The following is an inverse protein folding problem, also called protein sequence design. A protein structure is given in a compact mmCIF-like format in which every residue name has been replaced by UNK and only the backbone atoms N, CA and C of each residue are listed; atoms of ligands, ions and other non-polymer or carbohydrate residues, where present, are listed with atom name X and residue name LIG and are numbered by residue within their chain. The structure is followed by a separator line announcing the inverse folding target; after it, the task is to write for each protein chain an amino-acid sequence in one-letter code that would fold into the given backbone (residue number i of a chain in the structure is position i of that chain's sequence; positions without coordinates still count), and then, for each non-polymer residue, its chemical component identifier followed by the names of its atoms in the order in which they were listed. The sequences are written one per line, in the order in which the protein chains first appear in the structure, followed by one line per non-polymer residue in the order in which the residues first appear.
data_IF_960454728942
#
_entry.id   IF_960454728942
#
_cell.length_a   1.000
_cell.length_b   1.000
_cell.length_c   1.000
_cell.angle_alpha   90.00
_cell.angle_beta   90.00
_cell.angle_gamma   90.00
#
_symmetry.space_group_name_H-M   'P 1'
#
loop_
_entity.id
_entity.type
_entity.pdbx_description
1 polymer ?
#
# COMPACT_ATOMS: atom_id res chain seq x y z
N UNK A 1 -21.16 4.36 -29.16
CA UNK A 1 -19.70 4.56 -29.38
C UNK A 1 -19.51 5.78 -28.64
N UNK A 2 -18.73 6.30 -27.39
CA UNK A 2 -18.24 7.12 -27.15
C UNK A 2 -17.66 7.06 -25.83
N UNK A 3 -16.29 6.37 -26.14
CA UNK A 3 -15.17 5.80 -24.96
C UNK A 3 -14.76 7.77 -24.14
N UNK A 4 -15.38 7.70 -23.04
CA UNK A 4 -14.71 7.96 -21.82
C UNK A 4 -13.07 7.43 -21.39
N UNK A 5 -12.36 8.01 -21.02
CA UNK A 5 -10.65 7.13 -20.65
C UNK A 5 -11.22 7.37 -19.21
N UNK A 6 -10.83 6.23 -18.80
CA UNK A 6 -10.57 5.95 -17.38
C UNK A 6 -10.01 6.91 -16.88
N UNK A 7 -10.94 7.90 -15.88
CA UNK A 7 -10.27 9.09 -15.10
C UNK A 7 -9.78 8.13 -13.75
N UNK A 8 -8.68 7.36 -14.46
CA UNK A 8 -7.88 7.16 -13.15
C UNK A 8 -7.47 7.92 -12.26
N UNK A 9 -8.00 8.47 -10.88
CA UNK A 9 -7.91 9.17 -10.11
C UNK A 9 -6.69 8.91 -9.55
N UNK A 10 -5.35 9.41 -9.45
CA UNK A 10 -4.00 9.47 -8.78
C UNK A 10 -3.99 10.06 -7.96
N UNK A 11 -5.22 10.59 -6.78
CA UNK A 11 -5.13 11.06 -5.64
C UNK A 11 -4.60 9.84 -4.71
N UNK A 12 -3.46 9.87 -3.80
CA UNK A 12 -3.40 9.10 -3.14
C UNK A 12 -4.61 8.78 -1.57
N UNK A 13 -4.22 7.47 -1.28
CA UNK A 13 -5.68 7.28 -0.54
C UNK A 13 -5.74 8.80 0.81
N UNK A 14 -4.47 9.46 1.21
CA UNK A 14 -4.41 10.18 2.45
C UNK A 14 -5.29 11.86 1.57
N UNK A 15 -4.87 12.16 0.16
CA UNK A 15 -5.43 12.96 -0.41
C UNK A 15 -6.95 12.98 -0.92
N UNK A 16 -7.73 11.56 -0.97
CA UNK A 16 -8.97 11.13 -1.09
C UNK A 16 -9.47 11.28 0.67
N UNK A 17 -8.99 11.03 1.37
CA UNK A 17 -9.50 10.99 2.58
C UNK A 17 -9.37 12.31 3.15
N UNK A 18 -8.40 13.26 2.97
CA UNK A 18 -8.19 14.83 3.11
C UNK A 18 -9.86 16.09 2.08
N UNK A 19 -10.55 15.30 1.35
CA UNK A 19 -11.41 15.82 0.42
C UNK A 19 -12.46 15.24 1.43
N UNK A 20 -12.26 13.81 1.66
CA UNK A 20 -13.90 13.53 2.31
C UNK A 20 -13.85 14.23 4.11
N UNK A 21 -12.72 14.69 4.73
CA UNK A 21 -13.16 14.98 5.66
C UNK A 21 -13.64 16.35 5.92
N UNK A 22 -13.37 17.77 4.83
CA UNK A 22 -13.36 18.68 4.31
C UNK A 22 -15.06 18.76 4.26
N UNK A 23 -15.77 17.66 3.47
CA UNK A 23 -16.97 17.37 2.68
C UNK A 23 -17.49 17.12 4.00
N UNK A 24 -17.44 16.41 4.99
CA UNK A 24 -17.99 15.98 6.08
C UNK A 24 -17.67 16.97 7.25
N UNK A 25 -16.95 17.96 7.32
CA UNK A 25 -16.97 19.38 8.21
C UNK A 25 -15.99 18.29 9.41
N UNK A 26 -15.18 17.80 9.06
CA UNK A 26 -14.29 17.13 10.38
C UNK A 26 -13.34 17.97 10.91
N UNK A 27 -13.57 18.23 11.59
CA UNK A 27 -12.28 18.95 12.76
C UNK A 27 -11.09 18.41 12.71
N UNK A 28 -9.89 18.39 12.06
CA UNK A 28 -8.98 18.04 11.55
C UNK A 28 -8.27 17.57 13.51
N UNK A 29 -7.35 16.71 13.47
CA UNK A 29 -7.68 16.06 15.19
C UNK A 29 -8.26 15.59 16.22
N UNK A 30 -9.48 15.96 16.10
CA UNK A 30 -10.42 15.47 16.90
C UNK A 30 -10.48 14.19 16.81
N UNK A 31 -11.21 13.52 17.60
CA UNK A 31 -11.14 11.88 17.85
C UNK A 31 -12.29 11.28 16.59
N UNK A 32 -13.06 12.14 16.15
CA UNK A 32 -13.98 11.44 14.75
C UNK A 32 -13.04 11.57 14.00
N UNK A 33 -12.46 12.86 13.74
CA UNK A 33 -11.28 12.42 11.98
C UNK A 33 -10.15 11.54 12.12
N UNK A 34 -9.52 11.22 13.89
CA UNK A 34 -8.99 10.12 13.86
C UNK A 34 -9.53 8.43 13.54
N UNK A 35 -10.53 8.75 13.91
CA UNK A 35 -11.33 7.18 13.80
C UNK A 35 -11.34 7.08 12.40
N UNK A 36 -12.47 8.12 11.71
CA UNK A 36 -12.74 8.02 10.12
C UNK A 36 -11.60 8.11 9.44
N UNK A 37 -10.90 8.42 9.91
CA UNK A 37 -9.07 8.68 8.82
C UNK A 37 -8.37 7.36 9.23
N UNK A 38 -8.92 6.35 10.03
CA UNK A 38 -8.29 5.51 11.06
C UNK A 38 -9.82 3.92 9.78
N UNK A 39 -10.64 3.96 9.44
CA UNK A 39 -11.55 3.23 8.88
C UNK A 39 -11.53 3.55 7.95
N UNK A 40 -11.35 4.54 7.24
CA UNK A 40 -11.00 4.73 5.52
C UNK A 40 -9.85 4.00 4.67
N UNK A 41 -9.02 4.50 5.66
CA UNK A 41 -7.47 4.13 5.24
C UNK A 41 -7.53 2.20 5.22
N UNK A 42 -8.30 2.08 6.36
CA UNK A 42 -8.42 0.54 6.43
C UNK A 42 -9.53 -0.10 5.39
N UNK A 43 -10.32 0.43 5.15
CA UNK A 43 -11.23 -0.13 3.36
C UNK A 43 -10.73 0.12 2.16
N UNK A 44 -9.66 1.42 1.88
CA UNK A 44 -9.10 1.44 0.82
C UNK A 44 -7.76 0.31 0.92
N UNK A 45 -7.15 0.03 1.61
CA UNK A 45 -5.90 -0.43 1.66
C UNK A 45 -6.24 -1.94 1.20
N UNK A 46 -7.59 -2.56 2.27
CA UNK A 46 -8.09 -4.04 1.63
C UNK A 46 -8.32 -3.99 0.59
N UNK A 47 -8.89 -2.85 -0.06
CA UNK A 47 -9.96 -3.22 -1.28
C UNK A 47 -9.16 -2.94 -2.42
N UNK A 48 -8.16 -2.14 -2.46
CA UNK A 48 -6.33 -1.81 -3.21
C UNK A 48 -6.08 -3.04 -3.08
N UNK A 49 -5.25 -3.06 -2.17
CA UNK A 49 -4.59 -4.71 -2.40
C UNK A 49 -5.22 -5.59 -2.73
N UNK A 50 -6.25 -6.22 -2.35
CA UNK A 50 -6.88 -6.78 -2.91
C UNK A 50 -7.02 -6.89 -4.40
N UNK A 51 -7.36 -6.03 -4.87
CA UNK A 51 -7.56 -5.94 -6.16
C UNK A 51 -6.38 -5.79 -7.01
N UNK A 52 -5.22 -5.04 -6.26
CA UNK A 52 -3.76 -5.24 -6.84
C UNK A 52 -2.75 -6.55 -7.14
N UNK A 53 -2.92 -7.50 -5.83
CA UNK A 53 -2.13 -8.39 -5.69
C UNK A 53 -3.45 -9.54 -4.92
N UNK A 54 -3.96 -9.19 -4.97
CA UNK A 54 -5.03 -10.43 -4.19
C UNK A 54 -4.59 -10.43 -2.52
N UNK A 55 -5.10 -12.17 -2.27
CA UNK A 55 -4.67 -11.92 -0.62
C UNK A 55 -4.02 -13.39 -0.32
N UNK A 56 -3.21 -14.59 -1.19
CA UNK A 56 -2.75 -15.54 -1.60
C UNK A 56 -1.19 -15.45 -1.29
N UNK A 57 -0.60 -16.13 -0.29
CA UNK A 57 1.42 -15.60 -0.38
C UNK A 57 1.63 -16.65 -1.25
N UNK A 58 0.91 -17.81 -1.84
CA UNK A 58 1.02 -18.81 -2.26
C UNK A 58 1.36 -18.69 -3.99
N UNK A 59 0.49 -16.87 -4.69
CA UNK A 59 0.46 -17.07 -6.12
C UNK A 59 1.81 -16.38 -6.24
N UNK A 60 2.47 -17.43 -7.04
CA UNK A 60 3.88 -15.84 -7.98
C UNK A 60 3.16 -15.29 -8.92
N UNK A 61 2.01 -15.28 -9.30
CA UNK A 61 1.85 -13.91 -10.03
C UNK A 61 1.95 -12.41 -9.14
N UNK A 62 1.45 -12.79 -8.09
CA UNK A 62 0.94 -11.91 -6.82
C UNK A 62 2.15 -11.24 -6.13
N UNK A 63 3.10 -11.79 -6.69
CA UNK A 63 4.83 -11.77 -5.62
C UNK A 63 5.32 -10.75 -6.62
N UNK A 64 5.01 -11.23 -8.17
CA UNK A 64 5.84 -10.37 -9.36
C UNK A 64 5.11 -9.25 -9.26
N UNK A 65 3.98 -8.99 -9.53
CA UNK A 65 3.08 -7.57 -9.27
C UNK A 65 3.51 -6.80 -7.96
N UNK A 66 3.76 -7.26 -6.93
CA UNK A 66 4.24 -6.73 -6.15
C UNK A 66 6.03 -6.21 -6.51
N UNK A 67 6.82 -7.23 -6.70
CA UNK A 67 8.45 -6.54 -7.09
C UNK A 67 8.03 -5.39 -8.26
N UNK A 68 7.31 -5.68 -9.55
CA UNK A 68 6.78 -4.96 -10.54
C UNK A 68 6.60 -2.98 -10.04
N UNK A 69 5.68 -3.39 -9.00
CA UNK A 69 5.39 -2.19 -8.56
C UNK A 69 6.31 -1.73 -7.17
N UNK A 70 7.20 -2.51 -6.58
CA UNK A 70 8.07 -1.59 -6.04
C UNK A 70 9.64 -1.64 -6.92
N UNK A 71 9.32 -1.83 -7.92
CA UNK A 71 10.71 -1.47 -8.79
C UNK A 71 11.67 -2.55 -9.23
N UNK A 72 11.76 -3.43 -8.32
CA UNK A 72 12.63 -4.59 -8.83
C UNK A 72 13.02 -5.05 -9.77
N UNK A 73 13.82 -4.55 -10.35
CA UNK A 73 14.52 -5.03 -11.56
C UNK A 73 14.74 -6.51 -11.69
N UNK A 74 14.35 -7.02 -12.90
CA UNK A 74 14.22 -8.55 -13.04
C UNK A 74 13.06 -9.30 -12.20
N UNK A 75 12.50 -8.77 -11.51
CA UNK A 75 11.36 -9.59 -10.70
C UNK A 75 10.38 -10.30 -11.99
N UNK A 76 9.99 -10.13 -13.04
CA UNK A 76 9.42 -10.71 -13.97
C UNK A 76 10.14 -12.18 -14.07
N UNK A 77 11.18 -12.41 -14.13
CA UNK A 77 12.03 -13.25 -14.86
C UNK A 77 12.12 -14.37 -13.84
N UNK A 78 11.70 -14.04 -12.42
CA UNK A 78 11.80 -15.24 -11.35
C UNK A 78 11.07 -16.45 -11.33
N UNK A 79 11.25 -16.88 -11.10
CA UNK A 79 10.35 -18.75 -11.32
C UNK A 79 9.53 -19.19 -10.07
N UNK A 80 10.12 -18.25 -8.96
CA UNK A 80 9.76 -19.15 -7.85
C UNK A 80 9.43 -17.92 -6.78
N UNK A 81 8.36 -18.15 -5.57
CA UNK A 81 8.20 -17.41 -4.35
C UNK A 81 9.60 -17.39 -3.68
N UNK A 82 10.25 -18.02 -3.31
CA UNK A 82 11.32 -17.90 -3.15
C UNK A 82 12.57 -16.92 -3.54
N UNK A 83 12.17 -16.68 -4.76
CA UNK A 83 13.08 -15.97 -5.64
C UNK A 83 12.82 -14.49 -5.04
N UNK A 84 11.23 -14.46 -5.13
CA UNK A 84 10.81 -13.03 -5.18
C UNK A 84 10.72 -12.56 -4.01
N UNK A 85 10.58 -13.46 -2.98
CA UNK A 85 10.90 -12.80 -1.14
C UNK A 85 12.22 -12.63 -0.99
N UNK A 86 13.42 -13.46 -1.81
CA UNK A 86 14.70 -13.01 -1.83
C UNK A 86 14.97 -11.31 -2.43
N UNK A 87 14.17 -10.87 -3.53
CA UNK A 87 14.91 -9.85 -4.34
C UNK A 87 14.17 -9.02 -3.33
N UNK A 88 13.18 -9.33 -2.68
CA UNK A 88 12.36 -8.30 -1.41
C UNK A 88 13.26 -7.54 -0.68
N UNK A 89 14.22 -9.13 -0.05
CA UNK A 89 14.86 -9.20 1.32
C UNK A 89 15.49 -7.46 1.54
N UNK A 90 15.77 -7.28 2.49
CA UNK A 90 16.11 -5.84 2.85
C UNK A 90 15.36 -4.42 2.09
N UNK A 91 13.58 -5.05 1.17
CA UNK A 91 13.57 -3.16 1.20
C UNK A 91 12.15 -3.33 1.83
N UNK A 92 11.78 -2.43 2.12
CA UNK A 92 10.67 -2.29 3.19
C UNK A 92 10.06 -0.80 2.69
N UNK A 93 8.60 -1.38 2.52
CA UNK A 93 7.63 -0.47 1.72
C UNK A 93 6.52 0.22 3.00
N UNK A 94 5.64 1.20 2.65
CA UNK A 94 4.55 1.18 3.71
C UNK A 94 3.24 0.85 2.90
N UNK A 95 2.96 -0.10 3.13
CA UNK A 95 1.73 -0.75 2.82
C UNK A 95 0.45 0.50 1.98
N UNK A 96 0.19 1.59 2.78
CA UNK A 96 -0.84 2.47 1.81
C UNK A 96 0.15 3.19 1.05
N UNK A 97 1.48 3.60 0.94
CA UNK A 97 1.92 3.76 -0.64
C UNK A 97 2.16 2.67 -1.57
N UNK A 98 1.89 1.61 -1.27
CA UNK A 98 2.45 0.71 -1.66
C UNK A 98 0.94 0.49 -2.80
N UNK A 99 -0.30 0.32 -2.07
CA UNK A 99 -1.64 0.67 -2.63
C UNK A 99 -1.55 1.75 -3.92
N UNK A 100 -1.11 2.70 -2.85
CA UNK A 100 -1.38 4.00 -3.63
C UNK A 100 -0.54 4.09 -5.04
N UNK A 101 0.63 3.28 -5.58
CA UNK A 101 1.51 2.79 -6.45
C UNK A 101 0.99 1.91 -7.40
N UNK A 102 0.55 0.75 -6.74
CA UNK A 102 0.01 -0.05 -7.31
C UNK A 102 -1.50 0.28 -8.05
N UNK A 103 -2.54 0.92 -7.32
CA UNK A 103 -4.06 1.53 -7.90
C UNK A 103 -3.82 2.28 -9.15
N UNK A 104 -2.53 3.54 -9.04
CA UNK A 104 -1.96 4.51 -10.24
C UNK A 104 -1.13 3.60 -11.32
N UNK A 105 -0.96 2.88 -11.40
CA UNK A 105 -0.27 1.69 -12.16
C UNK A 105 1.07 2.07 -12.41
N UNK A 106 1.97 2.52 -10.97
CA UNK A 106 3.19 3.17 -11.29
C UNK A 106 4.20 2.00 -10.72
N UNK A 107 5.31 2.35 -10.86
CA UNK A 107 6.58 2.12 -10.14
C UNK A 107 6.74 3.13 -9.24
N UNK A 108 7.11 1.86 -7.79
CA UNK A 108 7.46 2.89 -6.48
C UNK A 108 9.03 4.01 -7.05
N UNK A 109 8.93 5.42 -7.59
CA UNK A 109 10.11 6.17 -7.14
C UNK A 109 10.58 6.14 -6.11
N UNK A 110 10.02 6.20 -5.43
CA UNK A 110 10.36 6.57 -3.98
C UNK A 110 9.33 6.05 -2.76
N UNK A 111 9.69 5.94 -1.69
CA UNK A 111 8.83 5.30 -0.42
C UNK A 111 9.53 3.96 -0.42
N UNK A 112 10.49 3.51 -1.14
CA UNK A 112 11.46 2.35 -0.88
C UNK A 112 12.53 2.50 0.33
N UNK A 113 12.40 1.33 1.18
CA UNK A 113 13.91 1.94 2.43
C UNK A 113 14.35 0.60 2.49
N UNK A 114 15.85 0.81 2.56
CA UNK A 114 17.03 -0.27 2.73
C UNK A 114 16.81 -0.78 4.42
N UNK A 115 15.97 -0.23 5.49
CA UNK A 115 15.67 -0.53 6.87
C UNK A 115 14.69 -0.25 7.55
N UNK A 116 13.90 -0.87 8.18
CA UNK A 116 12.85 -0.88 9.59
C UNK A 116 12.87 0.31 9.91
N UNK A 117 13.81 0.50 9.86
CA UNK A 117 14.23 1.96 11.36
C UNK A 117 13.13 3.38 9.90
N UNK A 118 14.12 3.44 9.04
CA UNK A 118 14.17 3.98 8.04
C UNK A 118 12.31 4.82 7.69
N UNK A 119 11.88 3.09 7.72
CA UNK A 119 10.27 3.10 7.15
C UNK A 119 9.83 3.83 8.38
N UNK A 120 9.93 3.24 9.78
CA UNK A 120 9.42 3.46 10.98
C UNK A 120 9.21 4.92 10.95
N UNK A 121 10.52 5.83 10.71
CA UNK A 121 10.66 7.40 11.04
C UNK A 121 9.81 7.65 9.64
N UNK A 122 9.49 7.21 9.05
CA UNK A 122 8.70 7.73 7.52
C UNK A 122 7.29 7.83 8.11
N UNK A 123 6.77 6.85 8.67
CA UNK A 123 5.06 6.22 9.74
C UNK A 123 4.95 6.84 10.06
N UNK A 124 5.74 7.33 11.50
CA UNK A 124 5.80 8.29 12.14
C UNK A 124 5.18 9.90 11.73
N UNK A 125 5.97 10.06 10.80
CA UNK A 125 6.05 11.39 10.12
C UNK A 125 4.64 11.79 9.55
N UNK A 126 4.65 10.68 8.72
CA UNK A 126 3.26 10.68 7.79
C UNK A 126 2.01 10.42 8.41
N UNK A 127 2.26 9.70 9.54
CA UNK A 127 0.98 9.06 10.06
C UNK A 127 0.26 7.76 9.10
N UNK A 128 1.09 7.20 7.97
CA UNK A 128 0.23 6.04 7.57
C UNK A 128 0.58 4.59 7.75
N UNK A 129 -0.07 4.42 9.12
CA UNK A 129 -0.46 3.83 9.70
C UNK A 129 -1.52 2.80 9.14
N UNK A 130 -0.95 1.09 8.87
CA UNK A 130 -2.06 0.30 8.80
C UNK A 130 -2.26 -0.62 9.94
N UNK A 131 -3.54 -1.10 10.59
CA UNK A 131 -3.53 -1.89 11.85
C UNK A 131 -3.45 -3.22 11.87
N UNK A 132 -2.31 -3.53 12.70
CA UNK A 132 -1.74 -4.74 12.59
C UNK A 132 -2.55 -6.18 12.15
N UNK A 133 -4.06 -5.88 13.33
CA UNK A 133 -4.94 -6.75 13.23
C UNK A 133 -5.27 -7.44 11.65
N UNK A 134 -5.94 -6.08 10.76
CA UNK A 134 -6.44 -6.08 9.54
C UNK A 134 -5.05 -6.85 8.75
N UNK A 135 -4.28 -6.33 8.72
CA UNK A 135 -2.94 -6.77 8.23
C UNK A 135 -2.68 -8.17 8.05
N UNK A 136 -3.23 -8.98 9.31
CA UNK A 136 -2.89 -10.25 9.67
C UNK A 136 -3.49 -11.00 9.26
N UNK A 137 -4.71 -10.44 8.65
CA UNK A 137 -6.05 -11.21 7.96
C UNK A 137 -5.79 -11.88 6.30
N UNK A 138 -4.55 -10.75 5.88
CA UNK A 138 -4.31 -11.19 4.65
C UNK A 138 -2.77 -11.87 4.64
N UNK A 139 -2.59 -12.85 4.11
CA UNK A 139 -1.58 -13.59 4.03
C UNK A 139 -0.30 -13.20 3.27
N UNK A 140 -0.35 -12.17 2.28
CA UNK A 140 0.61 -11.55 1.28
C UNK A 140 1.06 -10.02 2.49
N UNK A 141 -0.48 -9.93 2.29
CA UNK A 141 -0.04 -8.03 3.06
C UNK A 141 0.96 -7.69 4.63
N UNK A 142 0.72 -9.34 4.92
CA UNK A 142 1.31 -9.49 6.30
C UNK A 142 2.44 -9.56 6.49
N UNK A 143 3.29 -9.68 4.82
CA UNK A 143 4.64 -9.78 5.02
C UNK A 143 5.52 -8.28 4.78
N UNK A 144 4.97 -7.50 4.42
CA UNK A 144 4.94 -6.02 4.47
C UNK A 144 4.94 -5.34 5.73
N UNK A 145 4.39 -5.88 7.08
CA UNK A 145 4.20 -5.07 8.09
C UNK A 145 6.03 -4.48 9.00
N UNK A 146 5.68 -3.92 9.09
CA UNK A 146 6.79 -3.25 10.18
C UNK A 146 5.83 -2.32 11.26
N UNK A 147 6.72 -2.99 12.43
CA UNK A 147 6.12 -2.14 13.77
C UNK A 147 6.29 -0.92 14.06
N UNK A 148 5.90 -0.03 14.75
CA UNK A 148 6.11 1.50 14.80
C UNK A 148 6.16 1.47 16.21
#
# INVERSE_FOLDING_TARGET
MSTSPANTDVSTILERFTLLALSEGLTKKSKEYKSRRRAFIVDEVETGFATAFGGIASSLAAWKDVLRTVGVEGGELLTSIRQCKAALKGTFVNIVDLVDAASAGRVMTSGVYSSASALAKYIKRTGKVFPLKKAKANQLLRQFLVKV
#
